data_IF_291625513289
#
_entry.id   IF_291625513289
#
_cell.length_a   1.000
_cell.length_b   1.000
_cell.length_c   1.000
_cell.angle_alpha   90.00
_cell.angle_beta   90.00
_cell.angle_gamma   90.00
#
_symmetry.space_group_name_H-M   'P 1'
#
loop_
_entity.id
_entity.type
_entity.pdbx_description
1 polymer ?
#
# COMPACT_ATOMS: atom_id res chain seq x y z
N UNK A 1 27.80 17.83 5.48
CA UNK A 1 26.47 18.28 4.51
C UNK A 1 25.35 17.31 4.75
N UNK A 2 24.21 18.27 4.31
CA UNK A 2 22.79 17.30 4.65
C UNK A 2 22.87 16.35 3.03
N UNK A 3 22.76 15.16 3.32
CA UNK A 3 22.18 14.47 2.27
C UNK A 3 20.41 13.88 2.59
N UNK A 4 19.94 13.26 1.33
CA UNK A 4 18.64 12.11 1.33
C UNK A 4 19.01 10.68 1.14
N UNK A 5 18.41 10.35 2.37
CA UNK A 5 18.75 8.79 2.48
C UNK A 5 17.27 8.19 2.17
N UNK A 6 17.65 7.02 1.53
CA UNK A 6 15.88 6.37 0.91
C UNK A 6 16.32 5.10 1.59
N UNK A 7 15.11 4.73 2.00
CA UNK A 7 15.46 3.06 2.78
C UNK A 7 14.06 2.49 1.96
N UNK A 8 13.96 1.14 1.11
CA UNK A 8 12.85 0.47 0.97
C UNK A 8 12.80 -0.20 1.91
N UNK A 9 11.54 -0.61 2.42
CA UNK A 9 11.04 -0.91 3.60
C UNK A 9 9.91 -2.44 3.35
N UNK A 10 9.62 -3.66 4.16
CA UNK A 10 8.90 -4.38 4.46
C UNK A 10 8.37 -4.47 5.61
N UNK A 11 7.01 -4.78 6.02
CA UNK A 11 6.65 -5.17 7.06
C UNK A 11 5.37 -5.83 7.14
N UNK A 12 4.97 -6.62 8.15
CA UNK A 12 3.56 -7.20 8.84
C UNK A 12 3.03 -6.30 9.76
N UNK A 13 2.22 -5.87 8.46
CA UNK A 13 1.03 -4.85 9.33
C UNK A 13 -0.10 -5.02 10.46
N UNK A 14 0.01 -6.71 10.86
CA UNK A 14 -1.10 -6.81 12.02
C UNK A 14 -0.92 -6.20 13.09
N UNK A 15 0.30 -5.84 13.65
CA UNK A 15 0.75 -5.41 14.77
C UNK A 15 0.93 -3.88 15.11
N UNK A 16 0.63 -3.27 13.83
CA UNK A 16 0.32 -2.09 13.61
C UNK A 16 -1.39 -1.17 13.09
N UNK A 17 -0.84 -0.01 14.03
CA UNK A 17 -2.46 1.04 13.70
C UNK A 17 -1.85 1.55 12.34
N UNK A 18 -1.71 0.99 11.09
CA UNK A 18 -1.41 1.42 10.15
C UNK A 18 0.12 2.29 10.07
N UNK A 19 -0.03 3.18 9.27
CA UNK A 19 1.87 4.06 8.82
C UNK A 19 1.71 4.98 9.68
N UNK A 20 0.47 6.26 9.48
CA UNK A 20 1.05 7.30 10.10
C UNK A 20 1.27 7.48 11.56
N UNK A 21 2.23 8.01 12.47
CA UNK A 21 2.40 8.58 13.31
C UNK A 21 1.08 9.50 13.91
N UNK A 22 0.58 8.68 15.48
CA UNK A 22 -0.40 9.16 16.05
C UNK A 22 -0.01 10.53 17.11
N UNK A 23 -1.04 10.97 17.38
CA UNK A 23 -0.30 12.17 19.28
C UNK A 23 -0.07 10.93 20.42
N UNK A 24 -1.01 10.27 20.25
CA UNK A 24 -0.93 9.08 21.38
C UNK A 24 0.63 7.74 21.14
N UNK A 25 1.76 8.24 22.10
CA UNK A 25 2.77 7.10 21.22
C UNK A 25 2.49 5.95 22.31
N UNK A 26 1.58 5.53 22.67
CA UNK A 26 1.14 4.16 23.18
C UNK A 26 0.78 3.57 21.93
N UNK A 27 0.34 3.98 21.29
CA UNK A 27 -0.30 3.45 19.31
C UNK A 27 0.72 3.11 18.64
N UNK A 28 1.48 1.73 18.52
CA UNK A 28 2.32 1.36 17.70
C UNK A 28 2.28 1.73 15.99
N UNK A 29 2.54 2.70 15.65
CA UNK A 29 2.92 2.88 14.08
C UNK A 29 4.09 2.13 13.20
N UNK A 30 4.00 2.54 11.66
CA UNK A 30 5.06 2.14 11.42
C UNK A 30 5.97 2.89 11.27
N UNK A 31 5.63 4.46 11.04
CA UNK A 31 6.04 5.87 10.89
C UNK A 31 6.83 5.95 12.41
N UNK A 32 6.14 5.87 13.35
CA UNK A 32 6.38 5.76 14.89
C UNK A 32 8.12 5.44 15.29
N UNK A 33 7.56 3.82 15.44
CA UNK A 33 8.82 3.17 15.45
C UNK A 33 9.61 3.53 15.10
N UNK A 34 9.82 3.47 13.43
CA UNK A 34 10.78 3.80 12.56
C UNK A 34 11.54 5.00 13.00
N UNK A 35 10.80 5.97 13.00
CA UNK A 35 11.55 7.60 13.16
C UNK A 35 11.85 7.65 14.40
N UNK A 36 11.36 6.92 15.37
CA UNK A 36 12.24 6.81 16.92
C UNK A 36 13.53 6.25 16.73
N UNK A 37 13.71 4.70 16.45
CA UNK A 37 14.46 4.03 15.73
C UNK A 37 15.51 4.63 15.26
N UNK A 38 15.34 5.30 14.19
CA UNK A 38 16.21 6.21 13.14
C UNK A 38 17.11 7.57 14.24
N UNK A 39 16.18 8.03 14.90
CA UNK A 39 16.21 9.26 15.67
C UNK A 39 17.52 9.01 16.38
N UNK A 40 17.55 7.68 17.10
CA UNK A 40 18.65 7.53 18.06
C UNK A 40 19.48 6.91 17.40
N UNK A 41 19.63 6.16 15.76
CA UNK A 41 20.50 5.63 15.23
C UNK A 41 22.04 7.10 14.29
N UNK A 42 20.92 8.03 13.90
CA UNK A 42 21.46 8.82 13.55
C UNK A 42 21.96 10.26 14.53
N UNK A 43 20.95 10.46 15.94
CA UNK A 43 20.72 11.71 16.68
C UNK A 43 20.56 12.52 16.28
N UNK A 44 19.50 12.85 15.63
CA UNK A 44 18.67 13.48 14.88
C UNK A 44 17.39 13.36 15.13
N UNK A 45 16.46 14.22 15.33
CA UNK A 45 15.19 14.25 14.95
C UNK A 45 14.62 14.00 13.53
N UNK A 46 14.05 12.76 13.08
CA UNK A 46 13.87 12.53 11.78
C UNK A 46 12.19 12.59 11.93
N UNK A 47 12.55 13.38 10.34
CA UNK A 47 10.64 13.53 9.60
C UNK A 47 10.59 12.54 7.81
N UNK A 48 10.11 11.76 8.42
CA UNK A 48 10.12 10.93 7.91
C UNK A 48 9.21 11.35 6.18
N UNK A 49 9.52 10.97 4.42
CA UNK A 49 8.40 11.11 3.44
C UNK A 49 7.90 9.88 3.27
N UNK A 50 7.40 9.77 2.92
CA UNK A 50 6.52 7.79 2.81
C UNK A 50 5.80 8.25 1.16
N UNK A 51 6.09 7.45 0.52
CA UNK A 51 5.33 6.96 -0.80
C UNK A 51 4.00 6.92 -1.05
N UNK A 52 3.94 6.04 0.34
CA UNK A 52 2.05 5.83 -0.12
C UNK A 52 1.34 5.35 1.84
N UNK A 53 0.84 6.09 1.87
CA UNK A 53 0.31 5.54 4.15
C UNK A 53 -0.80 4.31 3.30
N UNK A 54 -0.35 3.40 4.15
CA UNK A 54 -0.86 2.06 4.65
C UNK A 54 -1.87 2.29 5.86
N UNK A 55 -3.11 1.18 5.69
CA UNK A 55 -4.34 1.52 6.70
C UNK A 55 -3.55 0.84 8.04
N UNK A 56 -4.80 0.54 9.21
CA UNK A 56 -4.47 -0.85 9.98
C UNK A 56 -4.61 -2.19 9.65
N UNK A 57 -3.78 -2.74 9.96
CA UNK A 57 -3.62 -4.50 8.98
C UNK A 57 -3.10 -4.30 7.88
N UNK A 58 -2.60 -3.43 6.94
CA UNK A 58 -2.18 -3.66 5.62
C UNK A 58 -0.72 -3.52 5.91
N UNK A 59 -0.50 -4.80 5.31
CA UNK A 59 1.39 -4.87 4.74
C UNK A 59 1.82 -3.85 3.61
N UNK A 60 3.01 -4.32 3.54
CA UNK A 60 4.24 -4.09 2.57
C UNK A 60 5.39 -4.64 2.56
N UNK A 61 5.33 -5.24 1.04
CA UNK A 61 6.85 -5.71 0.81
C UNK A 61 8.15 -4.62 0.19
N UNK A 62 7.48 -3.37 -0.35
CA UNK A 62 8.31 -2.63 -1.21
C UNK A 62 7.80 -0.99 -0.97
N UNK A 63 7.44 -0.71 0.39
CA UNK A 63 6.83 0.78 0.66
C UNK A 63 8.44 1.23 0.60
N UNK A 64 8.45 2.50 0.54
CA UNK A 64 9.63 3.57 0.36
C UNK A 64 9.59 5.00 1.15
N UNK A 65 10.39 5.26 1.92
CA UNK A 65 10.25 6.17 2.69
C UNK A 65 11.74 6.74 2.61
N UNK A 66 11.81 8.26 2.77
CA UNK A 66 13.24 8.78 2.59
C UNK A 66 13.02 10.08 3.66
N UNK A 67 14.31 10.96 4.17
CA UNK A 67 14.43 11.40 5.23
C UNK A 67 15.89 12.28 5.35
N UNK A 68 15.98 13.63 5.57
CA UNK A 68 16.82 13.91 5.21
C UNK A 68 17.75 13.80 6.89
N UNK A 69 19.20 13.79 6.69
CA UNK A 69 20.43 14.05 7.39
C UNK A 69 21.52 14.37 7.17
N UNK A 70 22.43 15.06 8.62
CA UNK A 70 23.56 15.38 8.43
C UNK A 70 24.23 14.27 8.53
N UNK A 71 24.08 12.71 8.84
CA UNK A 71 25.14 11.72 9.40
C UNK A 71 25.93 11.57 8.62
N UNK A 72 26.99 11.00 8.44
CA UNK A 72 27.85 10.36 8.12
C UNK A 72 27.87 8.74 7.47
N UNK A 73 27.15 7.82 8.56
CA UNK A 73 26.92 6.59 8.32
C UNK A 73 26.45 6.11 7.65
N UNK A 74 27.22 5.11 6.84
CA UNK A 74 26.93 4.59 5.50
C UNK A 74 25.66 4.05 5.75
N UNK A 75 24.78 4.03 4.86
CA UNK A 75 23.43 3.67 4.54
C UNK A 75 22.96 2.28 5.13
N UNK A 76 24.08 1.30 4.72
CA UNK A 76 24.07 -0.07 4.85
C UNK A 76 24.21 -0.46 6.81
N UNK A 77 24.70 0.59 7.23
CA UNK A 77 24.98 0.58 8.69
C UNK A 77 23.53 0.81 9.22
N UNK A 78 23.21 2.05 8.65
CA UNK A 78 21.76 2.32 9.10
C UNK A 78 20.50 1.31 9.27
N UNK A 79 21.07 0.65 7.71
CA UNK A 79 19.63 -0.55 7.55
C UNK A 79 19.94 -1.49 8.62
N UNK A 80 21.28 -2.08 8.86
CA UNK A 80 21.41 -3.23 9.37
C UNK A 80 21.50 -2.77 11.08
N UNK A 81 21.32 -1.34 11.57
CA UNK A 81 20.91 -0.58 12.95
C UNK A 81 19.76 -1.04 13.15
N UNK A 82 18.90 -0.67 12.20
CA UNK A 82 17.38 -0.46 11.95
C UNK A 82 16.62 -1.89 12.41
N UNK A 83 17.31 -2.96 11.37
CA UNK A 83 16.98 -4.14 11.74
C UNK A 83 17.29 -4.80 12.85
N UNK A 84 18.38 -4.60 13.22
CA UNK A 84 18.95 -5.39 14.69
C UNK A 84 17.51 -4.83 15.93
N UNK A 85 17.27 -3.89 15.22
CA UNK A 85 15.91 -3.33 16.12
C UNK A 85 14.83 -3.49 16.22
N UNK A 86 14.28 -3.58 14.93
CA UNK A 86 12.63 -3.76 14.87
C UNK A 86 12.64 -5.10 13.79
N UNK A 87 12.97 -5.46 13.33
CA UNK A 87 13.34 -6.81 12.80
C UNK A 87 13.10 -8.01 13.65
N UNK A 88 11.99 -9.00 13.11
CA UNK A 88 11.32 -9.30 11.99
C UNK A 88 10.44 -8.29 11.35
N UNK A 89 9.62 -7.70 12.40
CA UNK A 89 8.10 -7.36 11.90
C UNK A 89 8.37 -6.08 11.06
N UNK A 90 9.54 -5.42 11.31
CA UNK A 90 9.76 -3.94 10.21
C UNK A 90 10.93 -4.21 9.77
N UNK A 91 11.46 -4.39 8.67
CA UNK A 91 12.89 -4.75 7.81
C UNK A 91 13.51 -3.64 7.06
N UNK A 92 14.38 -3.09 6.66
CA UNK A 92 15.04 -2.41 5.71
C UNK A 92 15.85 -3.59 4.76
N UNK A 93 14.89 -3.61 3.67
CA UNK A 93 15.40 -4.50 2.80
C UNK A 93 16.93 -3.66 1.69
N UNK A 94 16.47 -2.19 1.71
CA UNK A 94 17.89 -1.50 1.05
C UNK A 94 17.41 -0.38 1.55
N UNK A 95 18.94 -0.14 2.00
CA UNK A 95 19.08 1.83 2.14
C UNK A 95 20.52 2.30 1.15
N UNK A 96 20.14 3.46 0.83
CA UNK A 96 20.81 4.07 -0.25
C UNK A 96 20.82 5.70 -0.10
N UNK A 97 21.77 6.23 -0.63
CA UNK A 97 21.71 7.69 -0.95
C UNK A 97 21.01 7.67 -1.71
N UNK A 98 20.13 9.12 -1.37
CA UNK A 98 19.49 9.46 -2.91
C UNK A 98 19.99 10.85 -3.70
N UNK A 99 19.41 10.70 -4.98
CA UNK A 99 19.47 12.52 -5.50
C UNK A 99 19.41 13.82 -4.50
N UNK A 100 19.71 14.65 -4.60
CA UNK A 100 19.06 15.97 -4.24
C UNK A 100 17.77 16.22 -4.82
N UNK A 101 16.82 16.32 -3.67
CA UNK A 101 15.38 17.07 -4.15
C UNK A 101 14.46 15.33 -3.88
N UNK A 102 15.19 14.58 -3.77
CA UNK A 102 14.21 13.29 -4.24
C UNK A 102 13.30 13.44 -2.45
N UNK A 103 11.61 12.79 -3.00
CA UNK A 103 11.07 12.60 -2.14
C UNK A 103 10.63 11.41 -2.44
N UNK A 104 10.48 10.79 -1.21
CA UNK A 104 9.68 9.48 -1.61
C UNK A 104 8.04 9.46 -2.16
N UNK A 105 7.35 10.39 -1.19
CA UNK A 105 6.11 10.55 -1.79
C UNK A 105 5.81 11.51 -3.48
N UNK A 106 6.56 12.51 -3.50
CA UNK A 106 6.26 13.15 -4.60
C UNK A 106 7.57 13.05 -5.96
N UNK A 107 8.07 12.06 -6.01
CA UNK A 107 9.12 11.62 -6.62
C UNK A 107 8.15 9.98 -7.72
N UNK A 108 7.40 9.45 -6.53
CA UNK A 108 7.11 8.33 -6.68
C UNK A 108 5.97 8.54 -8.17
N UNK A 109 5.69 7.77 -9.62
CA UNK A 109 5.08 7.98 -10.53
C UNK A 109 4.27 6.87 -10.37
N UNK A 110 4.60 5.61 -9.70
CA UNK A 110 3.35 4.51 -9.58
C UNK A 110 3.51 4.12 -8.64
N UNK A 111 2.10 3.10 -7.60
CA UNK A 111 2.22 2.02 -6.73
C UNK A 111 1.51 1.20 -6.77
N UNK A 112 2.00 0.28 -6.86
CA UNK A 112 1.38 -1.12 -7.31
C UNK A 112 1.18 -1.99 -5.57
N UNK A 113 -0.73 -2.58 -5.51
CA UNK A 113 -0.86 -3.43 -4.70
C UNK A 113 -1.57 -4.21 -4.90
N UNK A 114 -0.75 -5.72 -3.96
CA UNK A 114 -1.97 -6.75 -4.08
C UNK A 114 -2.99 -7.40 -3.00
N UNK A 115 -3.48 -7.54 -3.23
CA UNK A 115 -4.98 -8.44 -1.96
C UNK A 115 -5.15 -9.64 -2.55
N UNK A 116 -5.01 -10.60 -1.63
CA UNK A 116 -5.12 -11.47 -1.36
C UNK A 116 -6.58 -12.34 -1.14
N UNK A 117 -7.02 -13.30 -1.53
CA UNK A 117 -8.17 -14.29 -1.01
C UNK A 117 -8.19 -15.54 -0.83
N UNK A 118 -8.51 -16.31 0.13
CA UNK A 118 -8.57 -17.54 0.28
C UNK A 118 -9.92 -18.14 0.28
N UNK A 119 -10.03 -18.92 -0.86
CA UNK A 119 -11.69 -19.00 -1.14
C UNK A 119 -11.97 -20.91 -0.81
N UNK A 120 -11.07 -21.22 -0.19
CA UNK A 120 -11.31 -22.71 0.33
C UNK A 120 -12.57 -22.84 1.69
N UNK A 121 -12.98 -24.18 1.52
CA UNK A 121 -13.87 -24.35 2.89
C UNK A 121 -13.22 -23.98 4.39
N UNK A 122 -12.04 -24.12 4.37
CA UNK A 122 -11.22 -23.96 6.08
C UNK A 122 -10.53 -22.78 5.78
N UNK A 123 -10.43 -22.00 6.73
CA UNK A 123 -9.29 -20.67 6.40
C UNK A 123 -7.51 -21.60 6.89
N UNK A 124 -6.70 -21.62 6.51
CA UNK A 124 -5.40 -21.80 6.47
C UNK A 124 -4.93 -20.86 7.53
N UNK A 125 -4.21 -21.46 9.07
CA UNK A 125 -3.73 -20.66 9.59
C UNK A 125 -2.20 -19.79 9.21
N UNK A 126 -1.39 -20.60 8.64
CA UNK A 126 -0.59 -20.14 7.63
C UNK A 126 -0.49 -18.87 6.94
N UNK A 127 -2.10 -18.86 5.90
CA UNK A 127 -2.31 -17.60 5.27
C UNK A 127 -3.17 -16.43 5.75
N UNK A 128 -3.28 -17.02 6.93
CA UNK A 128 -4.94 -16.14 7.26
C UNK A 128 -4.58 -14.93 7.54
N UNK A 129 -3.16 -14.49 7.70
CA UNK A 129 -2.48 -13.31 8.55
C UNK A 129 -2.59 -12.26 7.28
N UNK A 130 -2.09 -12.85 6.23
CA UNK A 130 -2.44 -12.56 5.13
C UNK A 130 -3.36 -12.62 3.37
N UNK A 131 -4.11 -13.47 3.84
CA UNK A 131 -5.17 -13.34 2.52
C UNK A 131 -6.34 -13.13 3.36
N UNK A 132 -7.64 -12.54 3.04
CA UNK A 132 -9.35 -12.33 2.98
C UNK A 132 -9.69 -13.73 3.12
N UNK A 133 -10.16 -14.69 4.13
CA UNK A 133 -10.59 -16.10 4.38
C UNK A 133 -12.22 -15.61 3.40
N UNK A 134 -12.26 -15.81 2.41
CA UNK A 134 -13.84 -15.86 1.64
C UNK A 134 -14.28 -17.20 1.20
N UNK A 135 -14.97 -17.89 1.84
CA UNK A 135 -15.35 -19.49 1.52
C UNK A 135 -16.41 -19.17 0.61
N UNK A 136 -16.33 -20.18 -0.87
CA UNK A 136 -17.06 -20.52 -1.27
C UNK A 136 -16.73 -19.63 -2.90
N UNK A 137 -17.16 -20.06 -4.10
CA UNK A 137 -16.99 -19.64 -5.40
C UNK A 137 -17.32 -18.35 -5.82
N UNK A 138 -15.96 -17.95 -6.32
CA UNK A 138 -15.89 -16.36 -7.14
C UNK A 138 -16.10 -16.57 -8.50
N UNK A 139 -16.97 -16.45 -9.11
CA UNK A 139 -16.49 -15.79 -11.18
C UNK A 139 -15.74 -15.07 -11.25
N UNK A 140 -14.62 -15.45 -11.55
CA UNK A 140 -13.57 -14.62 -11.92
C UNK A 140 -13.41 -13.61 -13.48
N UNK A 141 -14.47 -14.33 -14.36
CA UNK A 141 -14.55 -13.71 -15.27
C UNK A 141 -15.07 -12.06 -15.12
N UNK A 142 -16.51 -12.45 -14.56
CA UNK A 142 -17.49 -11.34 -14.30
C UNK A 142 -16.23 -10.54 -13.66
N UNK A 143 -15.33 -10.08 -12.42
CA UNK A 143 -14.54 -9.79 -11.62
C UNK A 143 -13.71 -9.00 -12.64
N UNK A 144 -13.10 -9.90 -13.92
CA UNK A 144 -12.14 -9.25 -14.88
C UNK A 144 -12.67 -8.23 -15.63
N UNK A 145 -14.43 -8.64 -16.10
CA UNK A 145 -15.26 -7.63 -16.48
C UNK A 145 -14.99 -5.94 -15.68
N UNK A 146 -15.51 -6.22 -14.65
CA UNK A 146 -15.47 -5.17 -14.07
C UNK A 146 -14.45 -3.89 -13.13
N UNK A 147 -13.38 -5.09 -13.53
CA UNK A 147 -11.83 -4.47 -13.39
C UNK A 147 -11.74 -4.21 -14.76
N UNK A 148 -11.93 -4.36 -15.72
CA UNK A 148 -11.27 -3.26 -17.05
C UNK A 148 -12.27 -1.89 -17.03
N UNK A 149 -13.21 -2.07 -16.54
CA UNK A 149 -14.05 -0.28 -16.45
C UNK A 149 -13.62 0.58 -15.57
N UNK A 150 -12.74 -0.22 -14.67
CA UNK A 150 -11.89 0.78 -13.80
C UNK A 150 -10.83 1.31 -14.07
N UNK A 151 -10.33 0.55 -15.15
CA UNK A 151 -8.92 1.12 -15.95
C UNK A 151 -9.35 2.68 -16.47
N UNK A 152 -8.00 2.98 -16.80
CA UNK A 152 -8.11 5.03 -16.94
C UNK A 152 -8.39 6.26 -15.96
N UNK A 153 -8.21 6.97 -16.38
CA UNK A 153 -8.33 8.34 -15.26
C UNK A 153 -10.08 8.48 -14.93
N UNK A 154 -10.28 8.49 -13.62
CA UNK A 154 -11.83 8.94 -13.16
C UNK A 154 -11.43 8.99 -11.66
N UNK A 155 -13.08 9.88 -11.13
CA UNK A 155 -13.17 10.27 -10.38
C UNK A 155 -13.46 9.05 -8.67
N UNK A 156 -12.67 9.18 -8.42
CA UNK A 156 -13.11 7.62 -7.35
C UNK A 156 -13.38 7.92 -5.54
N UNK A 157 -14.65 9.41 -5.84
CA UNK A 157 -14.76 9.55 -4.73
C UNK A 157 -15.79 8.68 -3.59
N UNK A 158 -16.81 7.78 -5.06
CA UNK A 158 -17.38 6.60 -4.51
C UNK A 158 -16.15 5.34 -3.54
N UNK A 159 -15.24 5.37 -4.20
CA UNK A 159 -13.96 4.51 -3.29
C UNK A 159 -13.30 4.95 -2.45
N UNK A 160 -13.46 6.59 -1.99
CA UNK A 160 -12.68 6.51 -0.89
C UNK A 160 -13.59 7.20 -0.10
N UNK A 161 -13.11 6.46 1.18
CA UNK A 161 -13.42 7.08 2.57
C UNK A 161 -13.42 8.99 3.00
N UNK A 162 -12.38 9.42 2.66
CA UNK A 162 -12.13 10.57 2.92
C UNK A 162 -11.08 11.22 2.27
N UNK A 163 -11.63 12.17 0.93
CA UNK A 163 -10.89 12.46 0.67
C UNK A 163 -10.14 13.73 0.82
N UNK A 164 -10.57 14.37 2.25
CA UNK A 164 -10.22 15.76 2.34
C UNK A 164 -10.94 16.88 2.04
N UNK A 165 -10.74 18.04 2.16
CA UNK A 165 -11.13 19.05 2.12
C UNK A 165 -10.16 20.06 0.61
N UNK A 166 -11.04 19.87 -0.44
CA UNK A 166 -9.86 20.84 -1.62
C UNK A 166 -9.14 19.52 -2.35
N UNK A 167 -9.13 18.34 -1.98
CA UNK A 167 -7.86 17.53 -2.42
C UNK A 167 -8.76 16.59 -3.68
N UNK A 168 -8.15 16.28 -4.90
CA UNK A 168 -8.85 15.94 -6.05
C UNK A 168 -9.02 14.63 -5.50
N UNK A 169 -10.42 13.95 -6.31
CA UNK A 169 -10.45 12.38 -5.92
C UNK A 169 -9.90 11.69 -7.62
N UNK A 170 -9.54 12.16 -8.43
CA UNK A 170 -9.40 11.77 -9.62
C UNK A 170 -8.14 11.18 -9.96
N UNK A 171 -8.37 9.70 -10.36
CA UNK A 171 -6.94 9.00 -10.20
C UNK A 171 -6.58 8.42 -11.23
N UNK A 172 -5.82 8.02 -11.96
CA UNK A 172 -5.17 7.50 -13.19
C UNK A 172 -4.88 5.56 -12.80
N UNK A 173 -5.81 4.85 -12.80
CA UNK A 173 -5.94 3.14 -12.39
C UNK A 173 -5.47 2.72 -14.03
N UNK A 174 -4.02 2.41 -13.46
CA UNK A 174 -3.55 1.79 -14.88
C UNK A 174 -3.29 0.24 -15.25
N UNK A 175 -3.63 -0.57 -14.01
CA UNK A 175 -3.83 -2.00 -14.16
C UNK A 175 -4.88 -2.53 -12.95
N UNK A 176 -5.36 -3.25 -13.41
CA UNK A 176 -6.60 -4.59 -12.68
C UNK A 176 -5.97 -5.57 -12.84
N UNK A 177 -5.70 -6.27 -12.27
CA UNK A 177 -5.50 -7.89 -12.70
C UNK A 177 -5.95 -8.79 -11.78
N UNK A 178 -6.91 -9.64 -11.83
CA UNK A 178 -7.52 -10.99 -11.35
C UNK A 178 -7.08 -11.82 -11.51
N UNK A 179 -6.54 -13.10 -10.96
CA UNK A 179 -5.88 -14.18 -11.01
C UNK A 179 -6.10 -15.35 -10.35
N UNK A 180 -6.78 -16.69 -10.18
CA UNK A 180 -6.99 -17.46 -9.51
C UNK A 180 -6.06 -18.60 -9.74
N UNK A 181 -5.52 -19.42 -9.20
CA UNK A 181 -5.02 -20.54 -8.96
C UNK A 181 -4.71 -21.22 -7.69
N UNK A 182 -5.58 -22.64 -7.95
CA UNK A 182 -6.55 -23.40 -6.83
C UNK A 182 -7.53 -22.60 -5.83
N UNK A 183 -7.14 -22.13 -4.94
CA UNK A 183 -7.94 -21.93 -3.63
C UNK A 183 -7.81 -20.19 -3.50
N UNK A 184 -6.64 -19.76 -4.23
CA UNK A 184 -6.13 -18.58 -3.84
C UNK A 184 -6.65 -17.68 -4.98
N UNK A 185 -6.96 -16.59 -4.84
CA UNK A 185 -7.22 -15.45 -5.72
C UNK A 185 -6.51 -14.21 -5.42
N UNK A 186 -5.94 -13.62 -6.44
CA UNK A 186 -5.23 -12.23 -6.16
C UNK A 186 -5.70 -11.18 -6.91
N UNK A 187 -5.81 -9.86 -6.70
CA UNK A 187 -6.14 -8.76 -7.26
C UNK A 187 -4.81 -7.75 -7.27
N UNK A 188 -4.25 -7.54 -8.51
CA UNK A 188 -3.33 -6.89 -8.52
C UNK A 188 -3.88 -5.37 -9.32
N UNK A 189 -3.76 -4.38 -8.53
CA UNK A 189 -4.04 -2.93 -8.45
C UNK A 189 -2.38 -1.92 -9.27
N UNK A 190 -2.28 -1.39 -9.76
CA UNK A 190 -1.69 -0.06 -10.49
C UNK A 190 -2.37 1.33 -10.61
N UNK A 191 -1.98 2.57 -9.94
CA UNK A 191 -2.22 3.51 -9.74
C UNK A 191 -1.13 4.77 -9.77
N UNK A 192 -1.57 5.97 -10.22
CA UNK A 192 -0.20 6.93 -10.00
C UNK A 192 -0.33 7.77 -8.68
N UNK A 193 -1.33 7.38 -7.81
CA UNK A 193 -1.81 7.08 -6.43
C UNK A 193 -2.93 6.56 -6.26
N UNK A 194 -3.23 6.44 -4.79
CA UNK A 194 -4.64 5.94 -4.83
C UNK A 194 -5.09 6.63 -3.26
N UNK A 195 -6.49 6.59 -3.14
CA UNK A 195 -6.94 7.86 -2.73
C UNK A 195 -7.04 6.61 -1.31
N UNK A 196 -7.60 7.38 0.17
CA UNK A 196 -7.59 6.77 1.21
C UNK A 196 -8.83 5.40 1.01
N UNK A 197 -8.94 4.45 1.72
CA UNK A 197 -9.26 2.75 1.09
C UNK A 197 -9.54 2.81 -0.22
N UNK A 198 -9.31 3.33 -0.67
CA UNK A 198 -9.70 2.83 -2.43
C UNK A 198 -9.26 1.69 -2.96
N UNK A 199 -7.50 1.18 -2.51
CA UNK A 199 -7.89 -0.38 -3.00
C UNK A 199 -8.96 -1.67 -2.43
N UNK A 200 -8.95 -1.48 -0.85
CA UNK A 200 -10.16 -2.32 -0.16
C UNK A 200 -11.53 -1.85 -1.06
N UNK A 201 -11.69 -0.73 -1.19
CA UNK A 201 -13.44 -0.59 -1.73
C UNK A 201 -13.32 -1.12 -2.79
N UNK A 202 -12.46 -0.96 -3.73
CA UNK A 202 -12.14 -1.52 -5.07
C UNK A 202 -12.43 -2.83 -5.06
N UNK A 203 -11.80 -3.91 -4.04
CA UNK A 203 -11.61 -5.11 -3.53
C UNK A 203 -12.73 -5.47 -3.38
N UNK A 204 -14.02 -4.32 -2.33
CA UNK A 204 -15.22 -5.05 -2.19
C UNK A 204 -16.27 -4.98 -3.35
N UNK A 205 -16.04 -3.74 -3.95
CA UNK A 205 -17.26 -4.20 -5.23
C UNK A 205 -16.56 -5.20 -5.89
N UNK A 206 -15.29 -5.63 -6.22
CA UNK A 206 -14.88 -6.41 -7.60
C UNK A 206 -15.14 -8.27 -6.92
N UNK A 207 -15.40 -8.19 -5.36
CA UNK A 207 -16.17 -9.19 -4.66
C UNK A 207 -17.29 -9.60 -4.75
N UNK A 208 -18.36 -8.69 -4.75
CA UNK A 208 -19.67 -8.48 -4.83
C UNK A 208 -20.14 -9.20 -5.87
N UNK A 209 -19.44 -8.14 -7.22
CA UNK A 209 -19.44 -8.36 -8.84
C UNK A 209 -19.17 -10.21 -8.76
N UNK A 210 -17.84 -10.61 -7.80
CA UNK A 210 -17.67 -12.11 -8.06
C UNK A 210 -18.65 -13.07 -7.44
N UNK A 211 -19.05 -12.75 -6.93
CA UNK A 211 -20.02 -13.40 -6.24
C UNK A 211 -21.68 -13.46 -6.51
N UNK A 212 -22.06 -12.91 -7.59
CA UNK A 212 -23.30 -12.43 -8.84
C UNK A 212 -24.42 -11.18 -8.55
N UNK A 213 -23.95 -10.79 -6.85
CA UNK A 213 -24.67 -10.24 -6.09
C UNK A 213 -24.80 -8.48 -7.13
N UNK A 214 -23.90 -8.08 -7.74
CA UNK A 214 -23.71 -6.94 -8.75
C UNK A 214 -23.12 -7.17 -10.05
N UNK A 215 -24.08 -6.51 -11.16
CA UNK A 215 -23.70 -6.73 -12.39
C UNK A 215 -22.37 -6.11 -13.13
N UNK A 216 -21.29 -6.55 -13.59
CA UNK A 216 -19.90 -5.78 -13.41
C UNK A 216 -20.05 -4.51 -14.16
N UNK A 217 -21.00 -4.37 -14.55
CA UNK A 217 -21.67 -2.66 -15.56
C UNK A 217 -22.20 -1.69 -14.60
N UNK A 218 -22.10 -2.47 -12.86
CA UNK A 218 -22.29 -1.74 -12.03
C UNK A 218 -21.33 -0.93 -11.17
N UNK A 219 -20.36 -0.83 -11.54
CA UNK A 219 -19.21 -0.22 -11.06
C UNK A 219 -18.82 1.02 -12.09
N UNK A 220 -19.07 1.01 -13.08
CA UNK A 220 -19.97 2.36 -13.76
C UNK A 220 -20.60 3.13 -13.34
N UNK A 221 -21.73 3.21 -12.88
CA UNK A 221 -23.18 3.10 -12.22
C UNK A 221 -22.17 4.06 -10.91
N UNK A 222 -21.42 3.09 -10.25
CA UNK A 222 -21.13 3.39 -8.86
C UNK A 222 -19.52 4.38 -8.54
N UNK A 223 -18.85 4.32 -9.68
CA UNK A 223 -18.27 5.62 -10.35
C UNK A 223 -18.76 7.20 -10.46
N UNK A 224 -20.22 6.60 -11.08
CA UNK A 224 -20.28 8.26 -11.68
C UNK A 224 -21.35 8.49 -10.52
N UNK A 225 -21.35 8.03 -9.48
CA UNK A 225 -22.79 8.71 -8.20
C UNK A 225 -21.85 9.57 -7.54
N UNK A 226 -20.34 9.11 -7.46
CA UNK A 226 -19.13 10.28 -6.36
C UNK A 226 -20.07 10.23 -4.89
N UNK A 227 -20.46 8.94 -4.57
CA UNK A 227 -21.20 8.96 -3.12
C UNK A 227 -20.65 7.39 -2.70
N UNK A 228 -19.66 7.46 -1.79
CA UNK A 228 -19.09 6.41 -0.76
C UNK A 228 -19.99 5.25 -0.45
N UNK A 229 -21.63 5.79 0.02
CA UNK A 229 -22.82 5.35 0.03
C UNK A 229 -23.07 4.01 -1.05
N UNK A 230 -22.67 4.68 -2.26
CA UNK A 230 -23.17 3.73 -3.32
C UNK A 230 -21.85 2.42 -3.49
N UNK A 231 -21.05 2.94 -3.19
CA UNK A 231 -19.95 1.55 -3.39
C UNK A 231 -20.43 0.34 -2.12
N UNK A 232 -20.08 -1.07 -2.31
CA UNK A 232 -20.41 -1.91 -1.06
C UNK A 232 -19.40 -1.94 -0.43
N UNK A 233 -19.46 -3.12 0.65
CA UNK A 233 -18.76 -3.15 1.56
C UNK A 233 -17.18 -3.07 1.46
N UNK A 234 -16.61 -2.74 2.36
CA UNK A 234 -15.02 -2.49 2.31
C UNK A 234 -14.33 -3.95 2.35
N UNK A 235 -13.20 -4.37 1.95
CA UNK A 235 -12.63 -5.88 1.79
C UNK A 235 -11.64 -5.40 3.36
N UNK A 236 -11.75 -6.37 3.97
CA UNK A 236 -10.23 -6.25 5.50
C UNK A 236 -8.88 -5.77 4.90
N UNK A 237 -8.16 -5.69 5.71
CA UNK A 237 -7.32 -4.54 5.78
C UNK A 237 -6.08 -5.83 5.33
N UNK A 238 -5.63 -6.88 5.83
CA UNK A 238 -5.04 -7.77 6.43
C UNK A 238 -4.39 -8.86 4.94
N UNK A 239 -5.68 -8.70 3.76
CA UNK A 239 -5.46 -9.02 2.68
C UNK A 239 -4.70 -8.64 1.57
N UNK A 240 -4.24 -7.33 2.06
CA UNK A 240 -3.54 -5.75 0.60
C UNK A 240 -2.56 -5.98 1.49
N UNK A 241 -1.32 -6.01 0.82
CA UNK A 241 0.12 -5.89 0.44
C UNK A 241 0.00 -4.16 -0.84
N UNK A 242 1.02 -3.76 -0.03
CA UNK A 242 1.92 -2.90 -0.87
C UNK A 242 2.81 -3.43 -1.89
N UNK A 243 3.04 -3.94 -2.91
CA UNK A 243 4.40 -4.98 -3.06
C UNK A 243 5.43 -4.28 -3.53
N UNK A 244 5.17 -2.35 -4.13
CA UNK A 244 6.15 -1.91 -4.74
C UNK A 244 5.59 -0.28 -5.64
N UNK A 245 6.52 0.29 -4.99
CA UNK A 245 6.79 1.69 -5.34
C UNK A 245 7.25 2.18 -6.67
N UNK A 246 7.03 2.83 -7.90
CA UNK A 246 7.92 2.91 -8.90
C UNK A 246 8.17 4.28 -9.45
N UNK A 247 9.82 4.56 -9.54
CA UNK A 247 9.86 5.94 -9.67
C UNK A 247 10.04 6.23 -11.15
N UNK A 248 10.90 7.33 -11.77
CA UNK A 248 10.90 7.31 -13.25
C UNK A 248 12.37 7.08 -13.51
N UNK A 249 13.31 6.57 -14.14
CA UNK A 249 14.33 6.52 -14.83
C UNK A 249 15.57 7.16 -14.35
N UNK A 250 15.42 8.53 -13.88
CA UNK A 250 16.51 9.03 -12.90
C UNK A 250 16.91 8.84 -12.28
N UNK A 251 15.99 8.04 -11.07
CA UNK A 251 15.99 7.43 -9.99
C UNK A 251 16.56 6.60 -9.35
N UNK A 252 16.15 5.43 -10.98
CA UNK A 252 17.42 4.03 -11.08
C UNK A 252 18.34 3.65 -11.04
N UNK A 253 19.68 5.12 -11.77
CA UNK A 253 20.52 4.81 -11.76
C UNK A 253 21.62 4.74 -10.76
N UNK A 254 20.82 4.88 -9.24
CA UNK A 254 21.88 4.77 -8.38
C UNK A 254 21.71 3.30 -7.60
N UNK A 255 21.24 1.88 -7.88
CA UNK A 255 21.37 1.06 -7.25
C UNK A 255 22.14 0.37 -8.45
N UNK A 256 23.03 0.58 -8.91
CA UNK A 256 23.76 -0.79 -9.20
C UNK A 256 25.33 0.00 -9.01
N UNK A 257 25.82 -0.29 -8.12
CA UNK A 257 27.51 -0.53 -8.31
C UNK A 257 27.93 -1.96 -7.33
#
# INVERSE_FOLDING_TARGET
>A
MTRVVRLLLAYDGTGFRGWAAQRDLSIRTVEGELSAVLGRIVNEPIKLSVAGRTDAGVHARGQVTSFTTTTNLAPDRIRDAVNAILGPELVVRQASDAPGGFDARFSATAREYRYAIATGDVADPFTARYAWHRPGRLHVLSMRRAGALLLGEHDFASFCRDPGRGRSTVRHLQRVAVRRAGDQLTIAFRANAFLHQMVRSLVGALVTVGTGRLEPDAVDRILAAQDRAAAPQIAPPHGLTLERVIYGRAVRETTGG
#
